data_IF_082754601980
#
_entry.id   IF_082754601980
#
_cell.length_a   1.000
_cell.length_b   1.000
_cell.length_c   1.000
_cell.angle_alpha   90.00
_cell.angle_beta   90.00
_cell.angle_gamma   90.00
#
_symmetry.space_group_name_H-M   'P 1'
#
loop_
_entity.id
_entity.type
_entity.pdbx_description
1 polymer ?
#
# COMPACT_ATOMS: atom_id res chain seq x y z
N UNK A 1 38.01 15.28 43.95
CA UNK A 1 36.32 14.33 43.87
C UNK A 1 36.56 14.47 42.01
N UNK A 2 36.76 13.21 41.02
CA UNK A 2 36.26 12.94 40.41
C UNK A 2 37.94 12.22 39.75
N UNK A 3 37.99 11.34 39.16
CA UNK A 3 37.51 11.47 37.42
C UNK A 3 36.49 9.73 37.50
N UNK A 4 35.52 10.34 36.22
CA UNK A 4 34.94 9.70 35.90
C UNK A 4 35.29 7.93 34.95
N UNK A 5 34.40 6.96 35.43
CA UNK A 5 35.01 5.61 35.21
C UNK A 5 33.99 5.25 33.32
N UNK A 6 34.39 5.96 32.60
CA UNK A 6 33.70 5.11 31.25
C UNK A 6 34.54 3.90 30.41
N UNK A 7 33.62 2.68 31.15
CA UNK A 7 33.59 1.66 30.24
C UNK A 7 33.02 1.50 28.90
N UNK A 8 33.99 1.07 27.75
CA UNK A 8 33.12 0.63 26.22
C UNK A 8 32.59 -0.46 26.49
N UNK A 9 31.05 0.37 25.68
CA UNK A 9 29.96 -0.42 25.46
C UNK A 9 30.13 -1.53 24.33
N UNK A 10 30.39 -2.66 24.75
CA UNK A 10 30.84 -3.76 23.46
C UNK A 10 29.46 -4.18 22.38
N UNK A 11 29.66 -3.60 21.59
CA UNK A 11 28.51 -3.38 20.52
C UNK A 11 28.36 -4.68 19.77
N UNK A 12 27.07 -5.11 19.71
CA UNK A 12 26.95 -7.02 19.37
C UNK A 12 27.12 -6.85 17.46
N UNK A 13 27.70 -8.05 17.18
CA UNK A 13 28.27 -7.47 15.72
C UNK A 13 26.74 -7.67 14.98
N UNK A 14 25.55 -7.48 15.26
CA UNK A 14 24.33 -7.72 14.51
C UNK A 14 23.96 -6.35 14.07
N UNK A 15 24.48 -5.20 15.56
CA UNK A 15 24.16 -3.47 14.83
C UNK A 15 25.47 -2.87 14.34
N UNK A 16 26.44 -3.33 14.79
CA UNK A 16 27.77 -3.03 13.60
C UNK A 16 27.19 -3.37 12.34
N UNK A 17 26.87 -4.55 11.68
CA UNK A 17 26.08 -4.97 10.20
C UNK A 17 25.12 -4.16 9.87
N UNK A 18 24.08 -3.86 10.53
CA UNK A 18 22.95 -2.85 10.52
C UNK A 18 23.71 -1.30 9.92
N UNK A 19 24.72 -0.54 10.89
CA UNK A 19 25.31 0.64 10.71
C UNK A 19 25.56 0.72 9.60
N UNK A 20 26.67 -0.52 9.24
CA UNK A 20 27.28 -0.52 7.68
C UNK A 20 26.19 -0.58 6.45
N UNK A 21 25.21 -1.43 6.83
CA UNK A 21 24.21 -1.39 5.71
C UNK A 21 23.64 0.43 5.33
N UNK A 22 22.98 0.96 6.77
CA UNK A 22 22.69 2.44 7.12
C UNK A 22 23.31 3.25 6.04
N UNK A 23 25.26 3.30 6.53
CA UNK A 23 26.12 3.97 6.01
C UNK A 23 26.38 4.02 4.28
N UNK A 24 25.65 2.39 4.06
CA UNK A 24 26.34 2.38 2.25
C UNK A 24 24.75 2.74 1.67
N UNK A 25 23.38 2.80 2.35
CA UNK A 25 22.14 3.38 1.45
C UNK A 25 22.35 5.04 1.60
N UNK A 26 23.03 5.36 2.64
CA UNK A 26 23.14 6.94 2.16
C UNK A 26 24.32 7.71 1.79
N UNK A 27 25.33 7.16 1.40
CA UNK A 27 25.99 7.00 0.42
C UNK A 27 25.81 6.68 -1.13
N UNK A 28 24.91 5.34 -1.19
CA UNK A 28 23.95 5.57 -2.24
C UNK A 28 23.10 6.93 -2.93
N UNK A 29 22.48 7.01 -2.15
CA UNK A 29 22.04 8.39 -1.68
C UNK A 29 21.75 9.31 -2.04
N UNK A 30 23.37 9.89 -1.87
CA UNK A 30 24.06 11.22 -1.62
C UNK A 30 24.63 11.33 -3.04
N UNK A 31 25.39 10.39 -3.61
CA UNK A 31 25.97 9.48 -4.90
C UNK A 31 25.13 10.21 -6.06
N UNK A 32 23.75 9.59 -6.15
CA UNK A 32 22.46 9.43 -6.84
C UNK A 32 21.96 11.26 -6.91
N UNK A 33 22.06 11.54 -5.91
CA UNK A 33 21.14 13.09 -5.57
C UNK A 33 22.53 14.14 -5.66
N UNK A 34 23.81 13.84 -5.98
CA UNK A 34 24.95 14.74 -6.54
C UNK A 34 25.05 14.54 -8.42
N UNK A 35 24.25 12.94 -8.63
CA UNK A 35 24.86 12.64 -9.89
C UNK A 35 23.50 13.63 -10.90
N UNK A 36 22.50 13.72 -10.13
CA UNK A 36 21.08 14.14 -10.57
C UNK A 36 21.24 15.68 -10.71
N UNK A 37 21.87 16.24 -9.62
CA UNK A 37 21.95 17.44 -9.72
C UNK A 37 23.11 18.39 -10.73
N UNK A 38 24.08 17.58 -11.04
CA UNK A 38 25.35 17.70 -12.30
C UNK A 38 24.11 17.23 -13.69
N UNK A 39 23.24 16.55 -13.86
CA UNK A 39 22.64 16.28 -14.75
C UNK A 39 21.65 17.61 -14.81
N UNK A 40 21.45 18.13 -14.13
CA UNK A 40 20.76 19.03 -13.92
C UNK A 40 21.49 20.03 -14.68
N UNK A 41 22.43 20.60 -14.46
CA UNK A 41 23.30 21.59 -14.82
C UNK A 41 23.89 21.24 -15.78
N UNK A 42 24.18 20.54 -16.41
CA UNK A 42 24.64 20.04 -17.96
C UNK A 42 23.33 20.47 -18.93
N UNK A 43 22.39 20.56 -18.48
CA UNK A 43 20.66 20.84 -19.37
C UNK A 43 21.14 22.45 -19.87
N UNK A 44 22.15 23.37 -18.76
CA UNK A 44 21.91 24.93 -19.13
C UNK A 44 23.14 25.27 -19.40
N UNK A 45 23.80 25.36 -20.82
CA UNK A 45 24.41 26.46 -21.26
C UNK A 45 24.37 25.98 -22.71
N UNK A 46 25.02 27.12 -23.37
CA UNK A 46 25.89 28.70 -23.63
C UNK A 46 24.04 29.49 -23.45
N UNK A 47 25.01 30.96 -22.98
CA UNK A 47 25.98 31.83 -23.73
C UNK A 47 26.55 32.61 -22.52
N UNK A 48 27.73 33.27 -22.59
CA UNK A 48 28.73 34.26 -22.14
C UNK A 48 28.15 35.59 -21.42
N UNK A 49 28.34 36.02 -20.64
CA UNK A 49 29.54 37.16 -20.75
C UNK A 49 29.71 37.71 -19.24
N UNK A 50 30.76 37.94 -19.65
CA UNK A 50 31.57 38.43 -17.82
C UNK A 50 31.07 39.86 -16.81
N UNK A 51 30.91 40.27 -15.79
CA UNK A 51 31.63 41.30 -15.19
C UNK A 51 31.10 41.20 -13.87
N UNK A 52 32.42 40.45 -13.17
CA UNK A 52 33.05 41.57 -12.12
C UNK A 52 32.01 42.61 -10.96
N UNK A 53 32.30 42.41 -9.76
CA UNK A 53 32.21 43.51 -8.68
C UNK A 53 31.30 44.44 -7.65
N UNK A 54 31.31 43.77 -6.24
CA UNK A 54 30.77 44.65 -5.47
C UNK A 54 29.61 44.86 -5.23
N UNK A 55 28.30 44.99 -3.86
CA UNK A 55 28.92 45.18 -2.44
C UNK A 55 27.91 45.23 -1.75
N UNK A 56 27.07 44.73 -0.49
CA UNK A 56 26.91 45.37 0.44
C UNK A 56 25.21 45.52 0.66
N UNK A 57 24.36 45.01 1.34
CA UNK A 57 23.52 45.38 1.92
C UNK A 57 22.25 45.33 2.12
N UNK A 58 21.39 45.64 3.41
CA UNK A 58 20.53 44.33 3.76
C UNK A 58 19.20 45.05 3.79
N UNK A 59 18.22 44.61 4.50
CA UNK A 59 16.73 44.93 4.35
C UNK A 59 15.79 45.78 3.36
N UNK A 60 14.98 46.24 3.11
CA UNK A 60 13.92 45.88 3.86
C UNK A 60 12.14 45.49 3.00
N UNK A 61 11.20 44.96 3.41
CA UNK A 61 9.98 43.96 3.18
C UNK A 61 9.40 45.01 2.12
N UNK A 62 7.88 44.04 1.50
CA UNK A 62 6.84 44.82 1.20
C UNK A 62 6.70 45.45 0.08
N UNK A 63 6.23 44.83 -1.47
CA UNK A 63 5.44 45.22 -2.35
C UNK A 63 5.16 44.03 -3.15
N UNK A 64 4.09 43.53 -3.33
CA UNK A 64 3.59 42.27 -4.62
C UNK A 64 2.10 42.93 -5.00
N UNK A 65 2.42 43.47 -5.73
CA UNK A 65 0.86 43.91 -7.02
C UNK A 65 1.60 43.23 -8.42
N UNK A 66 0.44 42.35 -8.81
CA UNK A 66 0.50 42.11 -10.57
C UNK A 66 1.88 41.50 -10.90
N UNK A 67 1.96 40.17 -11.47
CA UNK A 67 2.02 39.84 -12.97
C UNK A 67 1.86 38.43 -13.23
N UNK A 68 0.40 38.02 -13.79
CA UNK A 68 0.33 36.53 -14.39
C UNK A 68 1.55 36.01 -15.34
N UNK A 69 1.81 35.19 -15.02
CA UNK A 69 2.57 33.91 -15.96
C UNK A 69 2.02 32.84 -16.43
N UNK A 70 0.82 32.49 -16.69
CA UNK A 70 0.73 31.17 -17.09
C UNK A 70 1.33 30.85 -18.25
N UNK A 71 2.45 29.88 -17.86
CA UNK A 71 3.14 29.14 -18.85
C UNK A 71 2.26 27.78 -18.89
N UNK A 72 1.42 28.04 -20.18
CA UNK A 72 0.86 27.31 -21.03
C UNK A 72 1.89 26.49 -22.27
N UNK A 73 2.65 25.50 -21.18
CA UNK A 73 3.32 24.49 -21.95
C UNK A 73 2.48 23.38 -22.92
N UNK A 74 1.92 24.19 -23.93
CA UNK A 74 1.36 23.27 -24.84
C UNK A 74 2.15 22.26 -25.69
N UNK A 75 2.33 21.27 -25.23
CA UNK A 75 2.87 19.75 -25.54
C UNK A 75 1.83 19.01 -26.44
N UNK A 76 1.80 19.37 -27.89
CA UNK A 76 0.84 18.81 -28.58
C UNK A 76 0.88 17.05 -28.76
N UNK A 77 -0.13 16.54 -28.46
CA UNK A 77 0.54 15.03 -27.81
C UNK A 77 0.57 14.43 -29.36
N UNK A 78 1.93 13.85 -29.31
CA UNK A 78 2.35 12.95 -30.82
C UNK A 78 1.28 11.78 -31.10
N UNK A 79 0.61 11.92 -32.50
CA UNK A 79 -0.29 10.96 -32.51
C UNK A 79 -0.18 9.55 -31.92
N UNK A 80 0.64 8.63 -31.91
CA UNK A 80 1.55 7.70 -31.20
C UNK A 80 1.16 7.80 -29.66
N UNK A 81 1.47 8.59 -29.18
CA UNK A 81 0.95 8.62 -27.81
C UNK A 81 0.13 8.91 -27.60
N UNK A 82 -0.80 9.26 -27.92
CA UNK A 82 -2.79 9.22 -27.55
C UNK A 82 -2.93 7.88 -27.77
N UNK A 83 -2.75 6.79 -28.91
CA UNK A 83 -2.83 5.72 -29.37
C UNK A 83 -2.73 4.96 -27.58
N UNK A 84 -1.24 4.98 -27.75
CA UNK A 84 -0.76 4.35 -26.14
C UNK A 84 -1.48 4.75 -25.58
N UNK A 85 -1.89 5.65 -24.65
CA UNK A 85 -2.19 6.22 -23.80
C UNK A 85 -3.82 6.03 -23.91
N UNK A 86 -4.51 5.90 -24.88
CA UNK A 86 -5.88 5.37 -25.06
C UNK A 86 -6.23 3.93 -24.75
N UNK A 87 -4.93 2.71 -25.23
CA UNK A 87 -5.06 1.63 -25.21
C UNK A 87 -4.50 1.46 -23.31
N UNK A 88 -4.03 1.88 -22.63
CA UNK A 88 -3.39 1.91 -21.46
C UNK A 88 -4.91 2.03 -20.38
N UNK A 89 -5.88 3.38 -21.19
CA UNK A 89 -6.89 3.33 -20.04
C UNK A 89 -7.76 2.77 -20.19
N UNK A 90 -7.64 1.85 -21.65
CA UNK A 90 -8.76 0.91 -21.78
C UNK A 90 -8.53 -0.19 -20.83
N UNK A 91 -7.64 -0.65 -21.06
CA UNK A 91 -6.49 -1.96 -20.09
C UNK A 91 -6.78 -1.30 -18.85
N UNK A 92 -6.41 -0.68 -18.24
CA UNK A 92 -7.02 -0.12 -16.98
C UNK A 92 -8.47 -0.19 -15.92
N UNK A 93 -9.61 0.60 -17.48
CA UNK A 93 -10.80 0.39 -16.99
C UNK A 93 -11.09 -1.04 -17.32
N UNK A 94 -10.70 -1.70 -17.72
CA UNK A 94 -11.08 -3.15 -18.08
C UNK A 94 -10.87 -3.71 -16.87
N UNK A 95 -9.31 -3.80 -16.40
CA UNK A 95 -8.87 -4.37 -14.98
C UNK A 95 -10.00 -3.70 -13.80
N UNK A 96 -9.87 -2.82 -14.01
CA UNK A 96 -10.90 -1.75 -12.72
C UNK A 96 -12.27 -2.42 -13.11
N UNK A 97 -13.31 -2.91 -14.42
CA UNK A 97 -14.54 -3.08 -13.82
C UNK A 97 -14.40 -5.11 -13.58
N UNK A 98 -13.59 -5.43 -13.90
CA UNK A 98 -13.08 -7.01 -13.56
C UNK A 98 -13.20 -6.87 -11.80
N UNK A 99 -12.07 -6.58 -11.15
CA UNK A 99 -12.11 -6.16 -10.11
C UNK A 99 -13.23 -5.75 -9.12
N UNK A 100 -13.80 -5.48 -9.87
CA UNK A 100 -14.67 -4.29 -9.19
C UNK A 100 -15.88 -5.82 -9.05
N UNK A 101 -16.43 -6.20 -10.35
CA UNK A 101 -17.22 -7.16 -10.27
C UNK A 101 -16.93 -8.25 -9.80
N UNK A 102 -15.64 -8.81 -9.29
CA UNK A 102 -15.16 -10.14 -8.49
C UNK A 102 -15.43 -9.51 -7.52
N UNK A 103 -15.13 -8.42 -7.04
CA UNK A 103 -15.44 -8.23 -5.30
C UNK A 103 -16.90 -8.39 -4.99
N UNK A 104 -17.68 -8.07 -6.13
CA UNK A 104 -18.94 -7.68 -5.36
C UNK A 104 -19.43 -9.46 -5.44
N UNK A 105 -18.91 -10.31 -6.58
CA UNK A 105 -19.22 -11.81 -7.02
C UNK A 105 -18.75 -12.03 -5.16
N UNK A 106 -17.41 -12.08 -5.23
CA UNK A 106 -17.15 -12.48 -3.20
C UNK A 106 -18.19 -12.48 -2.20
N UNK A 107 -18.32 -10.78 -2.44
CA UNK A 107 -19.41 -10.09 -1.22
C UNK A 107 -20.39 -11.36 -1.27
N UNK A 108 -21.19 -12.09 -2.26
CA UNK A 108 -22.29 -12.75 -2.26
C UNK A 108 -21.78 -14.13 -1.87
N UNK A 109 -20.56 -14.09 -1.93
CA UNK A 109 -20.16 -15.82 -1.60
C UNK A 109 -19.93 -15.91 -0.11
N UNK A 110 -19.13 -15.01 0.52
CA UNK A 110 -18.92 -14.78 1.98
C UNK A 110 -19.92 -15.20 3.04
N UNK A 111 -19.66 -16.46 3.57
CA UNK A 111 -21.09 -16.96 4.64
C UNK A 111 -20.09 -16.62 6.17
N UNK A 112 -21.11 -15.37 6.18
CA UNK A 112 -20.51 -14.52 7.69
C UNK A 112 -21.55 -14.90 8.41
N UNK A 113 -21.63 -14.64 9.81
CA UNK A 113 -22.95 -14.87 10.50
C UNK A 113 -23.52 -13.82 10.47
N UNK A 114 -23.25 -12.30 10.17
CA UNK A 114 -24.00 -11.20 9.30
C UNK A 114 -24.62 -11.69 8.43
N UNK A 115 -23.97 -12.06 7.11
CA UNK A 115 -25.19 -12.57 6.30
C UNK A 115 -26.06 -13.62 6.17
N UNK A 116 -25.97 -14.36 7.14
CA UNK A 116 -26.50 -15.32 7.79
C UNK A 116 -28.16 -15.04 8.51
N UNK A 117 -27.54 -13.47 9.11
CA UNK A 117 -28.76 -13.31 9.86
C UNK A 117 -29.67 -13.14 9.21
N UNK A 118 -31.61 -13.72 10.24
CA UNK A 118 -32.80 -13.47 9.36
C UNK A 118 -33.45 -14.13 7.87
N UNK A 119 -32.04 -15.30 7.50
CA UNK A 119 -32.19 -15.89 6.56
C UNK A 119 -32.24 -17.42 6.27
N UNK A 120 -33.21 -17.82 7.55
CA UNK A 120 -32.99 -19.47 8.53
C UNK A 120 -33.31 -20.40 6.83
N UNK A 121 -33.85 -19.44 5.94
CA UNK A 121 -34.15 -20.77 4.80
C UNK A 121 -33.06 -21.34 4.47
N UNK A 122 -31.83 -20.31 4.04
CA UNK A 122 -30.23 -19.95 3.58
C UNK A 122 -29.94 -21.01 4.51
N UNK A 123 -29.79 -20.75 5.45
CA UNK A 123 -28.54 -21.70 6.75
C UNK A 123 -28.93 -23.14 6.91
N UNK A 124 -30.74 -23.12 7.26
CA UNK A 124 -31.08 -24.67 6.51
C UNK A 124 -30.27 -25.04 5.70
N UNK A 125 -30.30 -24.68 4.50
CA UNK A 125 -30.27 -25.24 3.26
C UNK A 125 -28.80 -25.78 3.38
N UNK A 126 -27.52 -24.59 4.00
CA UNK A 126 -26.33 -25.20 3.83
C UNK A 126 -25.97 -26.35 5.41
N UNK A 127 -26.60 -26.08 6.38
CA UNK A 127 -26.12 -26.97 7.48
C UNK A 127 -27.21 -27.43 8.03
N UNK A 128 -28.78 -27.83 7.32
CA UNK A 128 -29.35 -28.48 8.23
C UNK A 128 -30.04 -28.19 9.25
N UNK A 129 -29.59 -26.80 9.88
CA UNK A 129 -30.22 -26.58 11.34
C UNK A 129 -30.48 -24.86 11.41
N UNK A 130 -31.29 -24.34 12.36
CA UNK A 130 -31.54 -22.98 11.87
C UNK A 130 -30.14 -22.20 12.60
N UNK A 131 -30.59 -20.89 12.34
CA UNK A 131 -29.43 -19.98 12.29
C UNK A 131 -29.06 -19.64 13.86
N UNK A 132 -29.99 -19.91 15.01
CA UNK A 132 -29.98 -20.13 16.45
C UNK A 132 -28.96 -21.35 16.78
N UNK A 133 -29.70 -22.45 16.60
CA UNK A 133 -28.86 -23.76 16.41
C UNK A 133 -27.49 -23.67 15.94
N UNK A 134 -27.32 -23.12 14.77
CA UNK A 134 -25.65 -22.72 14.46
C UNK A 134 -24.96 -21.96 15.20
N UNK A 135 -25.31 -20.73 15.42
CA UNK A 135 -24.81 -19.46 16.49
C UNK A 135 -24.60 -20.68 17.93
N UNK A 136 -25.04 -20.87 18.56
CA UNK A 136 -25.01 -21.89 19.53
C UNK A 136 -23.95 -23.06 19.38
N UNK A 137 -23.86 -23.52 18.20
CA UNK A 137 -22.98 -24.65 18.13
C UNK A 137 -21.79 -23.91 17.72
N UNK A 138 -21.51 -22.90 17.44
CA UNK A 138 -20.79 -22.50 17.12
C UNK A 138 -19.62 -21.77 18.23
N UNK A 139 -20.73 -20.88 18.89
CA UNK A 139 -20.50 -20.95 20.58
C UNK A 139 -19.38 -21.72 21.16
N UNK A 140 -20.09 -23.08 20.97
CA UNK A 140 -19.95 -24.07 22.11
C UNK A 140 -18.89 -24.61 21.75
N UNK A 141 -18.36 -25.04 20.02
CA UNK A 141 -17.06 -25.39 19.44
C UNK A 141 -15.94 -24.38 19.21
N UNK A 142 -16.27 -22.82 19.51
CA UNK A 142 -15.47 -21.71 18.78
C UNK A 142 -13.79 -22.20 19.63
N UNK A 143 -13.90 -22.44 20.76
CA UNK A 143 -12.78 -22.70 21.64
C UNK A 143 -11.51 -24.07 21.00
N UNK A 144 -12.46 -25.12 20.40
CA UNK A 144 -11.54 -26.17 20.00
C UNK A 144 -11.46 -25.95 18.64
N UNK A 145 -11.45 -25.07 18.06
CA UNK A 145 -11.63 -24.57 16.22
C UNK A 145 -10.30 -24.19 16.10
N UNK A 146 -9.40 -24.82 16.12
CA UNK A 146 -8.12 -24.25 15.75
C UNK A 146 -7.69 -23.15 14.64
N UNK A 147 -7.23 -22.09 15.01
CA UNK A 147 -6.81 -21.11 14.64
C UNK A 147 -5.19 -20.84 14.52
N UNK A 148 -4.88 -20.72 13.37
CA UNK A 148 -3.16 -21.25 12.58
C UNK A 148 -3.16 -19.22 11.81
N UNK A 149 -2.04 -18.92 12.48
CA UNK A 149 -1.03 -17.54 11.56
C UNK A 149 -1.66 -18.06 9.95
N UNK A 150 -1.81 -19.34 9.63
CA UNK A 150 -1.16 -19.28 8.15
C UNK A 150 -2.84 -19.73 7.65
N UNK A 151 -3.96 -19.58 8.71
CA UNK A 151 -5.02 -20.11 8.28
C UNK A 151 -6.12 -19.09 7.39
N UNK A 152 -5.77 -18.88 6.04
CA UNK A 152 -7.27 -17.86 5.56
C UNK A 152 -8.24 -17.94 5.95
N UNK A 153 -9.02 -18.74 6.65
CA UNK A 153 -9.99 -19.27 6.99
C UNK A 153 -10.35 -18.99 8.55
N UNK A 154 -11.66 -17.89 8.76
CA UNK A 154 -12.02 -18.11 10.22
C UNK A 154 -12.53 -19.15 10.79
N UNK A 155 -12.48 -19.09 11.92
CA UNK A 155 -12.98 -20.24 12.91
C UNK A 155 -15.05 -20.73 12.54
N UNK A 156 -15.29 -19.36 12.18
CA UNK A 156 -16.79 -19.86 11.30
C UNK A 156 -16.92 -20.75 10.15
N UNK A 157 -16.21 -20.25 9.38
CA UNK A 157 -15.83 -20.58 7.69
C UNK A 157 -15.88 -22.11 7.49
N UNK A 158 -14.54 -22.49 8.96
CA UNK A 158 -14.55 -24.26 8.91
C UNK A 158 -15.36 -24.55 9.85
N UNK A 159 -16.29 -24.15 10.27
CA UNK A 159 -17.20 -24.78 10.89
C UNK A 159 -18.60 -25.08 9.84
N UNK A 160 -18.73 -23.98 9.12
CA UNK A 160 -19.15 -24.11 7.93
C UNK A 160 -19.02 -24.87 7.16
N UNK A 161 -17.46 -25.07 6.51
CA UNK A 161 -17.29 -26.19 5.58
C UNK A 161 -17.28 -28.02 6.42
N UNK A 162 -17.69 -27.80 7.44
CA UNK A 162 -17.54 -29.12 8.17
C UNK A 162 -19.72 -29.65 8.22
N UNK A 163 -19.73 -28.41 8.82
CA UNK A 163 -21.10 -28.33 8.57
C UNK A 163 -21.99 -28.79 7.14
N UNK A 164 -21.71 -28.41 5.97
CA UNK A 164 -21.70 -28.44 4.74
C UNK A 164 -21.85 -29.93 4.27
N UNK A 165 -20.59 -30.07 4.23
CA UNK A 165 -19.51 -31.44 4.22
C UNK A 165 -20.51 -32.39 4.63
N UNK A 166 -20.98 -32.34 5.84
CA UNK A 166 -22.13 -33.75 6.90
C UNK A 166 -22.87 -33.53 6.15
N UNK A 167 -23.67 -32.11 5.68
CA UNK A 167 -25.05 -32.47 4.97
C UNK A 167 -25.04 -33.05 3.87
N UNK A 168 -23.51 -32.93 2.86
CA UNK A 168 -23.90 -33.32 1.37
C UNK A 168 -23.78 -34.60 1.62
N UNK A 169 -22.94 -35.09 2.36
CA UNK A 169 -22.66 -36.56 2.56
C UNK A 169 -24.04 -37.79 3.07
N UNK A 170 -24.90 -36.45 3.62
CA UNK A 170 -26.05 -37.26 4.32
C UNK A 170 -26.99 -37.49 2.93
N UNK A 171 -27.26 -36.59 1.55
CA UNK A 171 -27.95 -37.09 0.62
C UNK A 171 -27.67 -37.34 -0.79
N UNK A 172 -26.23 -38.25 -0.67
CA UNK A 172 -26.46 -39.37 -1.05
C UNK A 172 -27.45 -40.56 -1.09
#
# INVERSE_FOLDING_TARGET
MGPVSTSPTKTRPSQKRFEREKGRTEKRKRSEAAAALLSLQKQDTPVTDEVTTSDTGEANESETDVATASSEQSTDPQPDDTLLMKQMREELQRLTTETMLLKEKLKGMVLTPDTLRGNDAKVKHYTGVTYDILMTLYRFVEASIPHSASSRLTKFEKLMMVLMKLRLNLSQ
#
